data_IF_971642420654
#
_entry.id   IF_971642420654
#
_cell.length_a   1.000
_cell.length_b   1.000
_cell.length_c   1.000
_cell.angle_alpha   90.00
_cell.angle_beta   90.00
_cell.angle_gamma   90.00
#
_symmetry.space_group_name_H-M   'P 1'
#
loop_
_entity.id
_entity.type
_entity.pdbx_description
1 polymer ?
#
# COMPACT_ATOMS: atom_id res chain seq x y z
N UNK A 1 -18.63 -8.41 2.90
CA UNK A 1 -18.40 -8.49 4.43
C UNK A 1 -16.66 -8.06 5.19
N UNK A 2 -16.79 -7.32 6.14
CA UNK A 2 -15.75 -7.08 6.45
C UNK A 2 -14.76 -8.70 6.99
N UNK A 3 -15.73 -9.30 7.37
CA UNK A 3 -15.04 -11.12 8.74
C UNK A 3 -14.39 -12.01 7.09
N UNK A 4 -15.32 -11.38 5.99
CA UNK A 4 -14.81 -12.22 4.89
C UNK A 4 -13.42 -11.86 4.07
N UNK A 5 -13.18 -10.55 4.05
CA UNK A 5 -11.98 -10.00 3.77
C UNK A 5 -10.83 -10.70 4.84
N UNK A 6 -11.30 -10.63 6.23
CA UNK A 6 -10.02 -10.33 7.35
C UNK A 6 -9.61 -11.86 7.04
N UNK A 7 -10.75 -12.85 6.98
CA UNK A 7 -10.00 -14.39 6.66
C UNK A 7 -9.28 -14.25 5.30
N UNK A 8 -9.78 -14.24 4.18
CA UNK A 8 -9.13 -13.55 3.06
C UNK A 8 -7.29 -13.49 3.43
N UNK A 9 -7.23 -12.24 3.82
CA UNK A 9 -6.20 -11.59 4.60
C UNK A 9 -5.30 -12.69 5.17
N UNK A 10 -5.63 -13.05 6.35
CA UNK A 10 -5.14 -14.30 7.13
C UNK A 10 -4.49 -15.53 6.46
N UNK A 11 -5.26 -16.13 5.31
CA UNK A 11 -5.11 -17.04 4.68
C UNK A 11 -4.29 -16.46 3.46
N UNK A 12 -4.00 -15.47 3.00
CA UNK A 12 -3.12 -15.60 2.25
C UNK A 12 -1.76 -14.96 2.69
N UNK A 13 -0.84 -16.36 1.67
CA UNK A 13 0.40 -16.55 1.87
C UNK A 13 1.29 -15.51 1.41
N UNK A 14 1.18 -14.19 0.35
CA UNK A 14 1.92 -13.15 -0.50
C UNK A 14 1.08 -11.69 0.17
N UNK A 15 0.63 -11.61 0.93
CA UNK A 15 -0.13 -9.85 0.80
C UNK A 15 0.78 -8.78 -0.11
N UNK A 16 0.20 -8.08 -0.69
CA UNK A 16 0.86 -6.87 -1.41
C UNK A 16 -0.55 -5.62 -1.53
N UNK A 17 -0.14 -4.57 -1.05
CA UNK A 17 -1.03 -3.50 -0.93
C UNK A 17 -0.55 -2.75 -2.34
N UNK A 18 -1.80 -1.77 -2.83
CA UNK A 18 -1.48 -0.99 -3.83
C UNK A 18 -2.61 -0.53 -3.30
N UNK A 19 -1.86 0.82 -3.10
CA UNK A 19 -2.64 1.84 -2.54
C UNK A 19 -2.70 3.60 -3.36
N UNK A 20 -4.29 3.39 -3.22
CA UNK A 20 -4.50 4.57 -4.66
C UNK A 20 -4.16 6.29 -4.44
N UNK A 21 -5.06 7.05 -5.04
CA UNK A 21 -5.50 8.76 -4.23
C UNK A 21 -6.00 8.92 -3.21
N UNK A 22 -6.91 7.60 -3.12
CA UNK A 22 -7.85 7.88 -2.12
C UNK A 22 -7.46 7.51 -0.73
N UNK A 23 -6.54 6.90 -0.18
CA UNK A 23 -5.98 7.76 1.04
C UNK A 23 -5.15 9.09 1.53
N UNK A 24 -4.69 9.84 0.43
CA UNK A 24 -4.62 10.66 0.56
C UNK A 24 -5.64 12.27 0.52
N UNK A 25 -6.80 11.59 0.07
CA UNK A 25 -7.97 12.11 0.22
C UNK A 25 -8.57 11.78 1.68
N UNK A 26 -9.06 10.91 2.19
CA UNK A 26 -9.29 10.57 3.51
C UNK A 26 -8.35 10.98 4.39
N UNK A 27 -7.19 10.98 4.38
CA UNK A 27 -6.03 11.62 4.84
C UNK A 27 -5.49 9.92 6.01
N UNK A 28 -5.87 8.87 5.63
CA UNK A 28 -5.47 7.65 5.87
C UNK A 28 -4.21 6.88 5.94
N UNK A 29 -2.95 7.63 5.81
CA UNK A 29 -1.56 7.26 5.55
C UNK A 29 -1.33 7.00 6.69
N UNK A 30 -1.27 7.33 8.47
CA UNK A 30 -0.79 6.42 9.56
C UNK A 30 -1.65 4.96 9.07
N UNK A 31 -3.39 4.98 8.80
CA UNK A 31 -3.43 3.75 8.79
C UNK A 31 -3.09 2.94 8.07
N UNK A 32 -2.79 3.25 6.85
CA UNK A 32 -2.17 2.61 6.02
C UNK A 32 -0.53 1.78 6.45
N UNK A 33 -0.15 2.72 6.94
CA UNK A 33 1.25 2.24 7.47
C UNK A 33 1.22 1.36 8.58
N UNK A 34 0.57 1.77 9.77
CA UNK A 34 0.15 0.73 10.72
C UNK A 34 -0.51 -0.83 10.37
N UNK A 35 -1.43 -0.39 9.14
CA UNK A 35 -1.74 -1.45 8.65
C UNK A 35 -0.80 -2.83 7.51
N UNK A 36 -0.28 -1.92 6.81
CA UNK A 36 0.78 -2.62 6.00
C UNK A 36 1.80 -3.28 7.09
N UNK A 37 2.39 -2.90 8.32
CA UNK A 37 3.49 -3.60 9.41
C UNK A 37 2.48 -4.58 10.11
N UNK A 38 1.47 -4.04 10.77
CA UNK A 38 0.83 -5.55 10.86
C UNK A 38 0.18 -6.99 10.01
N UNK A 39 0.56 -6.94 8.61
CA UNK A 39 -0.10 -8.08 7.97
C UNK A 39 1.09 -7.96 7.47
N UNK A 40 2.76 -7.81 7.56
CA UNK A 40 3.68 -7.69 7.17
C UNK A 40 3.74 -7.62 5.62
N UNK A 41 3.25 -7.03 4.92
CA UNK A 41 2.90 -6.51 3.31
C UNK A 41 3.76 -5.66 2.65
N UNK A 42 4.36 -5.99 1.40
CA UNK A 42 4.86 -4.63 0.51
C UNK A 42 3.71 -4.03 0.47
N UNK A 43 3.77 -2.66 -0.10
CA UNK A 43 3.61 -1.67 -0.40
C UNK A 43 3.66 -0.79 -1.43
N UNK A 44 2.74 -0.44 -2.44
CA UNK A 44 3.25 0.14 -3.41
C UNK A 44 2.34 1.38 -3.74
N UNK A 45 2.23 2.77 -4.01
CA UNK A 45 1.29 3.09 -4.77
C UNK A 45 1.03 3.89 -5.87
N UNK A 46 0.33 4.13 -6.33
CA UNK A 46 -0.18 4.96 -7.43
C UNK A 46 0.19 6.10 -7.77
N UNK A 47 0.70 7.28 -9.07
CA UNK A 47 1.20 8.35 -8.71
C UNK A 47 0.26 9.28 -7.92
N UNK A 48 -1.04 9.02 -8.07
CA UNK A 48 -1.81 10.13 -6.89
C UNK A 48 -1.93 9.62 -5.50
N UNK A 49 -0.99 8.60 -5.13
CA UNK A 49 -0.75 8.45 -3.54
C UNK A 49 1.18 8.51 -3.33
N UNK A 50 1.66 9.39 -4.13
CA UNK A 50 3.60 8.95 -4.23
C UNK A 50 3.14 9.40 -2.71
N UNK A 51 3.10 10.23 -2.33
CA UNK A 51 3.09 10.88 -1.11
C UNK A 51 3.04 10.48 0.22
N UNK A 52 2.04 9.08 -0.05
CA UNK A 52 0.94 8.76 1.01
C UNK A 52 1.74 7.56 1.94
N UNK A 53 2.43 7.14 1.39
CA UNK A 53 3.71 6.17 1.88
C UNK A 53 5.32 6.94 2.30
N UNK A 54 5.50 6.32 3.29
CA UNK A 54 7.48 6.92 3.58
C UNK A 54 7.83 6.22 2.18
N UNK A 55 8.45 7.08 1.61
CA UNK A 55 9.56 6.26 0.99
C UNK A 55 11.06 5.80 1.09
N UNK A 56 11.41 5.55 2.79
CA UNK A 56 12.68 5.22 3.16
C UNK A 56 12.06 4.30 4.02
N UNK A 57 10.54 3.51 4.12
CA UNK A 57 10.29 2.48 4.54
C UNK A 57 10.39 0.91 3.70
N UNK A 58 10.80 0.21 4.78
CA UNK A 58 11.42 -0.79 4.30
C UNK A 58 10.49 -2.23 3.49
N UNK A 59 9.13 -1.77 3.44
CA UNK A 59 7.75 -2.29 2.72
C UNK A 59 7.72 -0.94 1.56
N UNK A 60 7.78 -0.44 1.68
CA UNK A 60 7.67 0.16 0.06
C UNK A 60 8.81 0.21 -1.01
N UNK A 61 7.70 -1.00 -1.68
CA UNK A 61 8.50 -1.22 -2.98
C UNK A 61 7.56 -0.13 -4.30
N UNK A 62 7.81 0.99 -4.14
CA UNK A 62 8.15 1.75 -4.96
C UNK A 62 6.70 2.12 -5.61
N UNK A 63 6.42 3.29 -6.83
CA UNK A 63 5.43 3.61 -7.54
C UNK A 63 5.13 2.57 -8.66
N UNK A 64 4.20 2.23 -8.51
CA UNK A 64 3.62 1.07 -9.85
C UNK A 64 2.79 2.22 -10.52
N UNK A 65 2.93 2.12 -12.43
CA UNK A 65 1.95 3.17 -12.95
C UNK A 65 2.89 4.65 -13.33
N UNK A 66 4.03 4.51 -13.39
CA UNK A 66 4.89 5.00 -14.57
C UNK A 66 5.53 4.21 -15.37
N UNK A 67 5.49 4.74 -16.29
CA UNK A 67 6.18 4.03 -17.32
C UNK A 67 7.68 4.32 -17.67
N UNK A 68 8.34 3.96 -17.37
CA UNK A 68 9.93 4.09 -17.57
C UNK A 68 10.30 5.13 -18.61
N UNK A 69 10.18 6.07 -18.26
CA UNK A 69 11.51 7.27 -18.86
C UNK A 69 12.46 7.36 -19.07
N UNK A 70 13.23 6.49 -19.56
CA UNK A 70 14.99 6.57 -19.09
C UNK A 70 15.39 7.76 -18.99
N UNK A 71 16.12 8.18 -18.26
CA UNK A 71 17.51 8.89 -17.85
C UNK A 71 17.94 8.61 -16.45
#
# INVERSE_FOLDING_TARGET
DIEQVVSLINECKRPFIYAGGGIGISGATEELVVFAEKINAPVSTTLMANSEFPNDHELYTGMIGIIFLYS
#
